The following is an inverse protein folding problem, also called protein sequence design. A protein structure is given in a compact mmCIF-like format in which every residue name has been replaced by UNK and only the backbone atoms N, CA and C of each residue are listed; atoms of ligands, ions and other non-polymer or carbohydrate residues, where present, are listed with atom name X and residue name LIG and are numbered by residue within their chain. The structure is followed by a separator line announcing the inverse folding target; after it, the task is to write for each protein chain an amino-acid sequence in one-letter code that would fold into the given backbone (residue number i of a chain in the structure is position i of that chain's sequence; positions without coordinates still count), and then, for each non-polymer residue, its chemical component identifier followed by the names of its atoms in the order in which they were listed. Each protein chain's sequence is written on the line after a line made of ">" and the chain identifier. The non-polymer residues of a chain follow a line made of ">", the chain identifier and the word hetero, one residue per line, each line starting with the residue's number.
data_IF_124674704867
#
_entry.id   IF_124674704867
#
_cell.length_a   1.000
_cell.length_b   1.000
_cell.length_c   1.000
_cell.angle_alpha   90.00
_cell.angle_beta   90.00
_cell.angle_gamma   90.00
#
_symmetry.space_group_name_H-M   'P 1'
#
loop_
_entity.id
_entity.type
_entity.pdbx_description
1 polymer ?
#
# COMPACT_ATOMS: atom_id res chain seq x y z
N UNK A 1 24.96 -28.13 -16.10
CA UNK A 1 26.01 -27.27 -15.94
C UNK A 1 25.30 -25.97 -16.65
N UNK A 2 24.89 -25.62 -17.76
CA UNK A 2 24.07 -24.52 -18.67
C UNK A 2 22.99 -24.17 -17.61
N UNK A 3 22.16 -24.95 -17.31
CA UNK A 3 20.66 -24.73 -17.12
C UNK A 3 20.95 -24.17 -15.68
N UNK A 4 21.64 -24.49 -14.61
CA UNK A 4 22.35 -24.14 -13.32
C UNK A 4 22.88 -22.55 -13.34
N UNK A 5 23.50 -22.16 -14.85
CA UNK A 5 24.17 -21.14 -15.35
C UNK A 5 23.41 -19.86 -14.89
N UNK A 6 22.26 -20.64 -15.96
CA UNK A 6 21.23 -19.35 -16.54
C UNK A 6 19.99 -19.39 -15.60
N UNK A 7 20.32 -19.79 -14.28
CA UNK A 7 19.22 -19.35 -13.20
C UNK A 7 20.04 -18.62 -12.55
N UNK A 8 21.35 -18.88 -11.79
CA UNK A 8 22.36 -17.84 -11.29
C UNK A 8 22.64 -16.41 -11.74
N UNK A 9 22.40 -16.79 -13.01
CA UNK A 9 22.57 -15.39 -13.96
C UNK A 9 20.99 -14.69 -14.16
N UNK A 10 19.95 -15.64 -14.18
CA UNK A 10 18.87 -14.78 -13.61
C UNK A 10 18.71 -14.35 -12.29
N UNK A 11 19.62 -14.77 -11.20
CA UNK A 11 19.65 -14.28 -10.30
C UNK A 11 20.25 -12.91 -9.79
N UNK A 12 21.25 -12.85 -10.24
CA UNK A 12 22.10 -11.95 -10.24
C UNK A 12 21.62 -10.28 -11.16
N UNK A 13 20.57 -11.33 -12.35
CA UNK A 13 19.89 -9.79 -12.73
C UNK A 13 18.65 -9.17 -11.49
N UNK A 14 17.99 -10.26 -10.86
CA UNK A 14 17.02 -9.78 -9.95
C UNK A 14 17.70 -8.94 -8.58
N UNK A 15 19.32 -8.99 -8.55
CA UNK A 15 20.35 -8.46 -7.65
C UNK A 15 19.80 -6.74 -8.20
N UNK A 16 20.17 -6.45 -9.07
CA UNK A 16 20.54 -5.31 -9.75
C UNK A 16 18.87 -4.56 -9.42
N UNK A 17 17.92 -4.40 -8.74
CA UNK A 17 17.02 -3.77 -8.55
C UNK A 17 16.64 -3.82 -6.76
N UNK A 18 17.98 -4.70 -5.98
CA UNK A 18 17.71 -4.24 -4.55
C UNK A 18 19.33 -4.69 -3.74
N UNK A 19 20.03 -3.67 -3.85
CA UNK A 19 21.29 -3.18 -2.94
C UNK A 19 21.76 -2.10 -3.11
N UNK A 20 21.81 -0.97 -2.93
CA UNK A 20 22.55 0.02 -2.75
C UNK A 20 22.46 1.21 -3.96
N UNK A 21 21.24 1.69 -3.85
CA UNK A 21 21.17 3.23 -4.62
C UNK A 21 20.00 3.76 -3.98
N UNK A 22 20.63 4.24 -2.61
CA UNK A 22 19.85 5.67 -2.26
C UNK A 22 20.96 6.46 -1.52
N UNK A 23 22.37 6.95 -1.39
CA UNK A 23 22.79 7.88 -0.40
C UNK A 23 21.94 8.78 -1.01
N UNK A 24 21.08 9.65 0.29
CA UNK A 24 20.24 10.57 0.06
C UNK A 24 21.14 12.06 0.64
N UNK A 25 21.64 12.54 -0.75
CA UNK A 25 22.36 13.51 -0.72
C UNK A 25 21.10 14.95 -0.74
N UNK A 26 20.93 15.26 -0.23
CA UNK A 26 20.22 16.38 0.22
C UNK A 26 18.87 16.08 1.12
N UNK A 27 19.23 15.73 2.88
CA UNK A 27 18.20 15.96 3.98
C UNK A 27 19.23 16.15 5.33
N UNK A 28 19.15 17.37 5.19
CA UNK A 28 20.23 17.48 6.96
C UNK A 28 18.88 17.28 8.13
N UNK A 29 18.06 16.76 7.85
CA UNK A 29 17.15 16.68 8.85
C UNK A 29 16.88 14.70 9.09
N UNK A 30 17.65 14.39 10.22
CA UNK A 30 17.28 13.33 10.73
C UNK A 30 15.71 12.69 10.39
N UNK A 31 15.16 12.91 10.84
CA UNK A 31 13.51 12.41 10.82
C UNK A 31 13.11 12.05 9.32
N UNK A 32 13.82 13.04 8.27
CA UNK A 32 13.50 12.39 6.93
C UNK A 32 14.25 11.19 6.12
N UNK A 33 15.35 11.02 7.37
CA UNK A 33 15.80 9.58 7.29
C UNK A 33 15.70 8.49 7.89
N UNK A 34 15.01 8.34 9.34
CA UNK A 34 13.68 8.07 10.06
C UNK A 34 12.90 7.28 9.00
N UNK A 35 11.95 8.43 8.51
CA UNK A 35 10.22 8.04 8.00
C UNK A 35 11.08 7.38 6.77
N UNK A 36 12.47 7.36 5.69
CA UNK A 36 13.09 6.89 4.67
C UNK A 36 13.26 5.45 5.16
N UNK A 37 13.70 4.88 6.20
CA UNK A 37 14.66 3.78 6.64
C UNK A 37 13.32 2.89 7.08
N UNK A 38 12.28 3.28 7.57
CA UNK A 38 10.79 2.96 7.96
C UNK A 38 9.92 2.55 6.64
N UNK A 39 9.88 3.58 5.60
CA UNK A 39 9.51 3.21 4.38
C UNK A 39 10.02 1.71 3.91
N UNK A 40 11.40 1.54 3.75
CA UNK A 40 11.79 0.81 3.20
C UNK A 40 12.00 -0.54 3.65
N UNK A 41 11.75 -0.43 5.17
CA UNK A 41 11.13 -1.45 6.10
C UNK A 41 10.00 -2.26 5.43
N UNK A 42 9.34 -0.99 5.26
CA UNK A 42 7.77 -1.61 5.38
C UNK A 42 7.26 -2.69 4.27
N UNK A 43 7.79 -1.63 2.99
CA UNK A 43 7.99 -2.13 1.50
C UNK A 43 8.53 -3.52 1.10
N UNK A 44 9.49 -3.76 1.93
CA UNK A 44 10.79 -4.89 2.44
C UNK A 44 9.91 -6.21 3.05
N UNK A 45 9.24 -5.65 4.19
CA UNK A 45 8.32 -6.64 4.86
C UNK A 45 6.69 -6.85 3.67
N UNK A 46 6.40 -5.86 3.45
CA UNK A 46 5.19 -6.28 2.46
C UNK A 46 5.83 -7.17 1.31
N UNK A 47 6.51 -6.61 0.29
CA UNK A 47 7.21 -7.66 -0.49
C UNK A 47 7.81 -9.09 -0.24
N UNK A 48 8.32 -9.71 0.94
CA UNK A 48 8.01 -10.80 1.56
C UNK A 48 6.98 -11.63 2.13
N UNK A 49 6.07 -10.79 2.44
CA UNK A 49 4.64 -11.22 2.82
C UNK A 49 4.17 -11.77 1.55
N UNK A 50 4.10 -10.73 0.96
CA UNK A 50 3.54 -11.61 -0.99
C UNK A 50 4.40 -12.32 -1.58
N UNK A 51 5.61 -12.49 -1.62
CA UNK A 51 6.38 -13.64 -2.02
C UNK A 51 6.21 -14.95 -1.02
N UNK A 52 5.94 -15.04 0.24
CA UNK A 52 5.78 -16.32 0.97
C UNK A 52 3.87 -16.83 0.76
N UNK A 53 3.19 -16.54 -0.12
CA UNK A 53 1.96 -16.48 -0.21
C UNK A 53 2.70 -17.50 -1.50
N UNK A 54 1.96 -18.77 -1.86
CA UNK A 54 2.19 -19.98 -3.35
C UNK A 54 1.34 -19.08 -4.02
N UNK A 55 2.09 -18.40 -4.74
CA UNK A 55 1.79 -18.01 -6.19
C UNK A 55 2.31 -18.64 -7.36
N UNK A 56 0.98 -19.68 -7.67
CA UNK A 56 0.79 -20.24 -9.24
C UNK A 56 0.26 -18.92 -9.83
N UNK A 57 0.78 -18.76 -11.31
CA UNK A 57 0.51 -18.37 -12.07
C UNK A 57 1.36 -16.99 -12.73
N UNK A 58 2.59 -16.91 -11.69
CA UNK A 58 3.57 -16.43 -12.74
C UNK A 58 3.47 -14.82 -12.93
N UNK A 59 2.86 -14.09 -11.82
CA UNK A 59 2.47 -12.77 -11.47
C UNK A 59 3.77 -11.89 -11.03
N UNK A 60 3.58 -10.99 -11.07
CA UNK A 60 4.67 -9.99 -10.25
C UNK A 60 4.63 -8.65 -10.23
N UNK A 61 4.92 -8.49 -8.77
CA UNK A 61 4.37 -6.93 -8.01
C UNK A 61 5.87 -6.53 -7.80
N UNK A 62 5.98 -5.68 -7.51
CA UNK A 62 6.71 -4.02 -6.96
C UNK A 62 6.27 -3.53 -6.08
N UNK A 63 6.74 -3.40 -4.71
CA UNK A 63 6.58 -2.66 -3.42
C UNK A 63 6.85 -1.95 -3.35
N UNK A 64 6.66 -0.37 -3.09
CA UNK A 64 7.19 0.67 -3.35
C UNK A 64 6.71 1.32 -2.22
N UNK A 65 7.22 2.06 -0.51
CA UNK A 65 6.62 2.94 0.35
C UNK A 65 7.48 4.37 0.39
N UNK A 66 6.57 5.65 0.32
CA UNK A 66 7.46 6.61 0.53
C UNK A 66 6.14 7.22 1.57
N UNK A 67 6.49 7.75 2.54
CA UNK A 67 5.55 8.64 3.85
C UNK A 67 5.01 7.80 4.25
N UNK A 68 4.75 6.41 4.42
CA UNK A 68 4.15 5.35 4.72
C UNK A 68 2.96 5.14 3.56
N UNK A 69 2.82 5.60 2.61
CA UNK A 69 1.70 5.58 1.37
C UNK A 69 2.62 4.43 0.38
N UNK A 70 2.03 3.14 0.50
CA UNK A 70 2.18 1.92 0.13
C UNK A 70 1.55 2.16 -1.68
N UNK A 71 2.23 1.57 -2.21
CA UNK A 71 2.45 1.58 -3.68
C UNK A 71 2.57 0.37 -4.21
N UNK A 72 1.60 -0.35 -4.72
CA UNK A 72 1.65 -1.69 -5.34
C UNK A 72 1.89 -1.96 -6.93
N UNK A 73 2.84 -2.18 -7.64
CA UNK A 73 2.89 -1.70 -9.21
C UNK A 73 3.22 -3.55 -9.49
N UNK A 74 2.43 -3.60 -10.45
CA UNK A 74 2.86 -4.89 -11.37
C UNK A 74 1.30 -5.51 -12.24
N UNK A 75 1.68 -6.73 -12.17
CA UNK A 75 0.77 -7.95 -12.85
C UNK A 75 -0.25 -8.63 -11.82
N UNK A 76 -1.25 -8.48 -11.46
CA UNK A 76 -1.68 -9.51 -10.62
C UNK A 76 -3.05 -9.84 -10.64
N UNK A 77 -3.31 -11.38 -10.77
CA UNK A 77 -5.04 -11.95 -11.43
C UNK A 77 -5.72 -11.10 -10.51
N UNK A 78 -6.81 -10.92 -11.29
CA UNK A 78 -8.15 -10.12 -10.69
C UNK A 78 -8.51 -10.45 -9.55
N UNK A 79 -8.31 -12.20 -9.23
CA UNK A 79 -8.57 -12.98 -7.46
C UNK A 79 -8.03 -12.79 -6.64
N UNK A 80 -6.37 -12.35 -7.04
CA UNK A 80 -5.54 -12.56 -6.07
C UNK A 80 -5.37 -10.73 -5.75
N UNK A 81 -6.03 -9.84 -6.39
CA UNK A 81 -5.71 -8.44 -6.11
C UNK A 81 -6.10 -7.89 -4.73
N UNK A 82 -7.43 -8.52 -4.47
CA UNK A 82 -8.24 -8.55 -2.84
C UNK A 82 -7.03 -8.93 -1.87
N UNK A 83 -6.55 -9.98 -1.86
CA UNK A 83 -5.28 -10.54 -1.03
C UNK A 83 -3.77 -9.54 -1.11
N UNK A 84 -3.47 -9.18 -2.10
CA UNK A 84 -2.48 -8.25 -2.19
C UNK A 84 -2.72 -7.07 -0.92
N UNK A 85 -3.38 -6.74 -1.77
CA UNK A 85 -3.92 -5.59 -0.84
C UNK A 85 -4.52 -5.80 1.00
N UNK A 86 -4.48 -6.89 1.00
CA UNK A 86 -5.02 -7.34 2.21
C UNK A 86 -4.11 -7.75 2.94
N UNK A 87 -3.02 -8.22 2.74
CA UNK A 87 -1.78 -8.60 2.69
C UNK A 87 -0.75 -6.82 3.29
N UNK A 88 -0.63 -5.94 2.49
CA UNK A 88 -0.39 -4.73 2.43
C UNK A 88 -1.07 -4.10 3.94
N UNK A 89 -1.77 -4.18 3.91
CA UNK A 89 -2.69 -3.26 5.16
C UNK A 89 -2.45 -3.94 6.67
N UNK A 90 -1.74 -5.09 6.43
CA UNK A 90 -1.24 -5.50 7.88
C UNK A 90 -0.15 -5.13 8.39
N UNK A 91 0.72 -4.22 7.57
CA UNK A 91 1.69 -3.49 7.86
C UNK A 91 1.32 -1.84 8.07
N UNK A 92 -0.40 -1.35 8.78
CA UNK A 92 -0.80 0.01 8.76
C UNK A 92 -0.31 1.06 7.97
N UNK A 93 -0.15 1.13 6.56
CA UNK A 93 0.36 2.24 6.37
C UNK A 93 -0.81 3.74 6.09
N UNK A 94 -0.49 4.41 5.85
CA UNK A 94 -1.81 5.70 5.21
C UNK A 94 -2.19 5.61 4.36
N UNK A 95 -1.74 5.12 3.30
CA UNK A 95 -2.80 4.52 2.23
C UNK A 95 -1.83 3.14 1.58
N UNK A 96 -2.87 2.58 0.65
CA UNK A 96 -2.59 1.39 -0.26
C UNK A 96 -2.85 1.79 -2.04
N UNK A 97 -2.39 2.11 -2.60
CA UNK A 97 -2.34 1.92 -4.14
C UNK A 97 -1.96 1.00 -4.98
N UNK A 98 -3.08 0.58 -5.50
CA UNK A 98 -2.53 -0.23 -6.62
C UNK A 98 -2.66 0.34 -7.89
N UNK A 99 -1.37 -0.29 -8.10
CA UNK A 99 -1.48 0.23 -10.27
C UNK A 99 -1.22 -1.78 -11.10
N UNK A 100 -2.00 -2.16 -11.50
CA UNK A 100 -2.39 -3.11 -12.07
C UNK A 100 -1.95 -3.14 -13.59
N UNK A 101 -1.25 -3.55 -14.19
CA UNK A 101 -1.24 -3.46 -15.26
C UNK A 101 -2.12 -4.49 -16.05
N UNK A 102 -2.68 -4.47 -17.32
CA UNK A 102 -3.73 -5.09 -18.00
C UNK A 102 -2.48 -5.89 -18.66
N UNK A 103 -3.01 -7.21 -19.69
CA UNK A 103 -1.72 -7.97 -20.51
C UNK A 103 -2.00 -7.07 -21.17
N UNK A 104 -0.77 -6.81 -21.81
CA UNK A 104 -0.43 -6.04 -23.06
C UNK A 104 0.90 -6.85 -24.04
N UNK A 105 0.74 -6.26 -25.39
CA UNK A 105 1.92 -6.42 -25.66
C UNK A 105 2.22 -5.05 -26.61
N UNK A 106 3.56 -5.04 -26.50
CA UNK A 106 4.18 -3.89 -27.24
C UNK A 106 5.47 -4.35 -28.73
N UNK A 107 5.61 -3.70 -28.95
CA UNK A 107 6.77 -3.92 -30.27
C UNK A 107 8.12 -3.79 -29.53
N UNK A 108 8.56 -2.93 -28.83
CA UNK A 108 9.34 -2.71 -28.11
C UNK A 108 9.57 -3.59 -26.51
N UNK A 109 10.37 -4.25 -26.53
CA UNK A 109 10.48 -5.14 -24.89
C UNK A 109 10.51 -4.49 -23.86
N UNK A 110 10.26 -4.06 -22.57
CA UNK A 110 9.78 -3.76 -21.65
C UNK A 110 11.41 -3.24 -20.91
N UNK A 111 12.24 -4.54 -20.95
CA UNK A 111 13.88 -3.91 -20.79
C UNK A 111 14.54 -3.02 -21.56
N UNK A 112 14.11 -3.10 -23.05
CA UNK A 112 14.56 -2.32 -23.65
C UNK A 112 13.96 -0.68 -23.83
N UNK A 113 12.95 -0.65 -23.70
CA UNK A 113 11.87 0.75 -23.00
C UNK A 113 12.26 0.98 -22.01
N UNK A 114 12.35 0.74 -20.78
CA UNK A 114 13.05 0.91 -19.40
C UNK A 114 14.29 1.37 -19.12
N UNK A 115 15.50 1.06 -20.15
CA UNK A 115 16.93 1.35 -20.49
C UNK A 115 16.82 2.52 -21.52
N UNK A 116 15.88 2.85 -22.37
CA UNK A 116 15.37 4.13 -22.87
C UNK A 116 15.02 5.28 -21.97
N UNK A 117 14.23 4.95 -21.49
CA UNK A 117 13.71 5.73 -20.41
C UNK A 117 14.33 6.25 -19.50
N UNK A 118 15.26 5.20 -18.92
CA UNK A 118 16.02 5.66 -17.76
C UNK A 118 17.51 6.48 -18.63
N UNK A 119 18.15 6.17 -19.59
CA UNK A 119 18.97 7.13 -20.29
C UNK A 119 18.77 8.50 -20.40
N UNK A 120 17.11 8.64 -20.86
CA UNK A 120 16.40 10.02 -20.57
C UNK A 120 16.02 10.45 -19.82
N UNK A 121 16.01 10.03 -18.42
CA UNK A 121 15.50 10.49 -17.17
C UNK A 121 17.03 11.08 -16.19
N UNK A 122 18.18 10.24 -16.95
CA UNK A 122 19.33 10.71 -16.81
C UNK A 122 20.03 11.89 -17.29
N UNK A 123 19.44 12.05 -19.07
CA UNK A 123 20.09 12.94 -19.84
C UNK A 123 19.12 14.50 -19.36
N UNK A 124 18.14 14.12 -18.77
CA UNK A 124 17.54 15.32 -18.53
C UNK A 124 17.81 16.20 -17.42
N UNK A 125 18.50 17.39 -18.14
CA UNK A 125 18.83 18.59 -17.39
C UNK A 125 17.99 18.97 -16.15
N UNK A 126 18.25 19.02 -14.85
CA UNK A 126 17.47 19.68 -13.60
C UNK A 126 16.43 18.21 -13.26
N UNK A 127 16.56 17.12 -13.36
CA UNK A 127 16.02 16.13 -13.20
C UNK A 127 17.22 15.62 -11.95
N UNK A 128 16.87 14.67 -10.94
CA UNK A 128 17.28 13.80 -10.28
C UNK A 128 16.96 13.08 -10.54
N UNK A 129 17.18 12.19 -11.68
CA UNK A 129 16.65 10.57 -12.00
C UNK A 129 17.05 9.27 -10.82
N UNK A 130 17.68 9.76 -9.76
CA UNK A 130 18.42 8.73 -8.81
C UNK A 130 17.11 8.64 -8.09
N UNK A 131 16.20 9.83 -8.05
CA UNK A 131 14.88 10.21 -7.00
C UNK A 131 13.76 9.18 -7.95
N UNK A 132 13.87 9.11 -8.76
CA UNK A 132 13.17 8.30 -9.67
C UNK A 132 13.09 6.48 -9.80
N UNK A 133 11.88 5.91 -9.30
CA UNK A 133 11.73 4.75 -9.58
C UNK A 133 10.87 4.22 -10.66
N UNK A 134 11.07 3.61 -11.77
CA UNK A 134 10.27 2.98 -12.76
C UNK A 134 9.64 1.87 -12.94
N UNK A 135 8.53 1.85 -13.53
CA UNK A 135 8.28 0.19 -14.07
C UNK A 135 7.51 0.18 -15.28
N UNK A 136 7.63 -0.40 -16.03
CA UNK A 136 7.36 -0.69 -17.48
C UNK A 136 6.51 -1.94 -17.79
N UNK A 137 5.77 -1.68 -18.57
CA UNK A 137 4.55 -2.44 -18.94
C UNK A 137 4.14 -2.01 -20.54
N UNK A 138 4.41 -2.93 -20.96
CA UNK A 138 4.20 -2.71 -22.85
C UNK A 138 3.76 -1.30 -22.95
N UNK A 139 4.64 -0.52 -22.91
CA UNK A 139 4.42 1.12 -23.18
C UNK A 139 4.03 1.73 -21.97
N UNK A 140 3.22 1.41 -21.13
CA UNK A 140 3.03 2.11 -20.28
C UNK A 140 3.62 1.96 -19.07
N UNK A 141 3.99 3.47 -18.51
CA UNK A 141 5.18 3.32 -17.69
C UNK A 141 4.35 4.26 -16.01
N UNK A 142 4.87 3.80 -15.22
CA UNK A 142 4.61 4.68 -13.82
C UNK A 142 6.05 4.74 -13.50
N UNK A 143 5.97 5.98 -12.47
CA UNK A 143 7.11 7.07 -12.11
C UNK A 143 6.53 6.73 -10.70
N UNK A 144 7.56 6.77 -9.65
CA UNK A 144 7.58 6.38 -8.50
C UNK A 144 8.67 7.39 -7.88
N UNK A 145 8.52 7.95 -6.57
CA UNK A 145 9.55 8.30 -5.51
C UNK A 145 9.51 9.64 -5.43
N UNK A 146 10.08 10.43 -4.70
CA UNK A 146 10.06 11.87 -3.90
C UNK A 146 10.85 12.78 -4.73
N UNK A 147 10.44 13.61 -5.90
CA UNK A 147 11.03 14.65 -6.35
C UNK A 147 11.22 16.34 -5.52
N UNK A 148 12.04 17.11 -5.94
CA UNK A 148 11.84 18.05 -4.93
C UNK A 148 11.11 19.43 -5.29
N UNK A 149 10.43 19.12 -5.87
CA UNK A 149 9.15 20.25 -6.64
C UNK A 149 8.15 19.61 -7.63
N UNK A 150 7.40 20.38 -7.80
CA UNK A 150 6.27 20.70 -9.39
C UNK A 150 7.36 20.14 -10.03
N UNK A 151 7.77 21.86 -10.67
CA UNK A 151 9.08 21.57 -11.61
C UNK A 151 9.34 20.10 -12.15
N UNK A 152 10.23 19.72 -10.88
CA UNK A 152 11.10 18.55 -11.65
C UNK A 152 9.86 17.31 -11.43
N UNK A 153 8.98 17.65 -10.77
CA UNK A 153 7.75 16.35 -11.10
C UNK A 153 7.23 16.40 -12.65
N UNK A 154 6.67 17.25 -12.95
CA UNK A 154 6.36 17.46 -14.83
C UNK A 154 7.20 17.38 -15.96
N UNK A 155 9.02 17.89 -15.29
CA UNK A 155 10.18 17.83 -16.09
C UNK A 155 10.50 15.90 -16.14
N UNK A 156 9.88 15.14 -15.17
CA UNK A 156 10.00 13.89 -15.19
C UNK A 156 8.55 13.32 -16.20
N UNK A 157 8.03 13.63 -15.78
CA UNK A 157 6.25 13.17 -16.99
C UNK A 157 6.80 13.40 -18.06
N UNK A 158 7.00 14.60 -18.29
CA UNK A 158 7.78 14.97 -19.88
C UNK A 158 8.76 14.39 -20.80
N UNK A 159 10.07 14.38 -19.85
CA UNK A 159 10.64 13.27 -20.23
C UNK A 159 10.84 12.01 -20.57
N UNK A 160 9.27 11.37 -19.75
CA UNK A 160 9.35 9.73 -19.90
C UNK A 160 8.16 9.63 -21.07
N UNK A 161 7.12 10.71 -21.30
CA UNK A 161 6.59 10.96 -22.52
C UNK A 161 7.17 11.48 -23.49
N UNK A 162 8.12 11.67 -23.62
CA UNK A 162 9.46 11.72 -24.85
C UNK A 162 9.90 10.34 -25.14
N UNK A 163 10.00 9.28 -24.33
CA UNK A 163 10.58 8.14 -25.16
C UNK A 163 9.82 7.37 -26.16
N UNK A 164 10.29 7.15 -27.28
CA UNK A 164 10.08 6.29 -28.13
C UNK A 164 9.48 5.15 -27.68
N UNK A 165 7.77 4.55 -28.12
CA UNK A 165 7.71 3.51 -27.85
C UNK A 165 6.68 4.20 -26.06
N UNK A 166 6.81 4.72 -25.74
CA UNK A 166 5.74 5.01 -24.36
C UNK A 166 4.56 5.43 -24.87
N UNK A 167 3.49 4.77 -24.80
CA UNK A 167 2.17 4.89 -24.54
C UNK A 167 1.33 5.57 -23.72
N UNK A 168 1.53 5.46 -22.36
CA UNK A 168 1.03 6.03 -21.39
C UNK A 168 1.93 6.56 -20.05
N UNK A 169 1.81 7.63 -19.90
CA UNK A 169 2.86 7.69 -18.24
C UNK A 169 1.67 7.98 -17.16
N UNK A 170 1.78 7.17 -16.08
CA UNK A 170 1.29 7.41 -14.75
C UNK A 170 2.19 7.67 -13.92
N UNK A 171 1.87 8.72 -13.07
CA UNK A 171 2.97 9.46 -11.77
C UNK A 171 1.95 10.08 -10.44
N UNK A 172 2.93 8.35 -9.80
CA UNK A 172 2.89 8.79 -7.89
C UNK A 172 4.01 9.39 -7.60
N UNK A 173 4.92 10.54 -7.80
CA UNK A 173 6.14 11.31 -7.73
C UNK A 173 5.59 11.90 -6.57
N UNK A 174 5.77 11.97 -5.84
CA UNK A 174 5.43 12.71 -4.39
C UNK A 174 6.34 13.70 -4.53
N UNK A 175 6.19 14.83 -3.61
CA UNK A 175 6.74 16.11 -2.91
C UNK A 175 7.74 15.89 -1.61
N UNK A 176 8.37 16.48 -1.15
CA UNK A 176 8.60 16.56 -0.12
C UNK A 176 8.09 16.95 0.97
N UNK A 177 7.52 15.62 2.22
CA UNK A 177 6.73 16.00 3.47
C UNK A 177 7.56 16.93 4.26
N UNK A 178 6.89 18.37 4.78
CA UNK A 178 7.92 18.84 6.18
C UNK A 178 7.48 17.78 7.13
N UNK A 179 8.64 17.81 8.21
CA UNK A 179 8.67 17.28 9.62
C UNK A 179 7.60 17.07 9.86
N UNK A 180 6.93 18.36 10.43
CA UNK A 180 5.53 18.64 11.11
C UNK A 180 4.39 17.76 10.44
N UNK A 181 4.19 17.31 9.53
CA UNK A 181 3.06 16.90 8.76
C UNK A 181 2.54 15.14 8.27
N UNK A 182 3.76 14.42 9.07
CA UNK A 182 3.89 13.01 9.03
C UNK A 182 3.57 12.53 10.30
N UNK A 183 3.09 13.42 11.40
CA UNK A 183 2.76 12.93 12.80
C UNK A 183 1.93 13.91 13.29
N UNK A 184 0.75 14.95 12.46
CA UNK A 184 -0.67 15.11 13.24
C UNK A 184 -1.39 14.44 12.55
N UNK A 185 -1.74 13.20 11.91
CA UNK A 185 -2.72 12.33 11.87
C UNK A 185 -2.64 11.09 12.79
N UNK A 186 -1.97 11.25 14.07
CA UNK A 186 -1.76 10.06 14.61
C UNK A 186 -1.54 10.47 16.61
N UNK A 187 -2.08 11.11 16.99
CA UNK A 187 -2.46 11.76 18.40
C UNK A 187 -3.53 12.49 19.05
N UNK A 188 -4.57 12.13 18.62
CA UNK A 188 -5.23 12.76 19.50
C UNK A 188 -6.99 11.89 20.55
N UNK A 189 -6.13 10.99 21.10
CA UNK A 189 -7.37 10.53 22.08
C UNK A 189 -6.56 10.13 23.16
N UNK A 190 -6.08 10.68 24.58
CA UNK A 190 -5.92 10.05 26.21
C UNK A 190 -5.90 11.44 26.74
N UNK A 191 -6.65 11.95 26.70
CA UNK A 191 -6.58 13.30 27.86
C UNK A 191 -6.89 12.67 29.52
N UNK A 192 -5.51 13.48 29.40
CA UNK A 192 -5.14 14.16 30.98
C UNK A 192 -6.01 13.35 32.41
N UNK A 193 -4.97 12.41 33.05
CA UNK A 193 -4.87 12.20 34.69
C UNK A 193 -5.38 13.30 35.60
N UNK A 194 -6.20 13.20 35.99
CA UNK A 194 -6.21 14.68 36.93
C UNK A 194 -5.40 13.72 38.42
N UNK A 195 -5.22 14.46 39.59
CA UNK A 195 -4.57 14.23 40.82
C UNK A 195 -5.44 13.98 41.94
N UNK A 196 -5.44 12.67 42.84
CA UNK A 196 -5.89 12.60 43.85
C UNK A 196 -5.50 13.45 45.03
N UNK A 197 -6.84 13.35 45.71
CA UNK A 197 -6.56 13.10 47.79
C UNK A 197 -7.40 12.63 48.51
N UNK A 198 -7.15 12.37 49.26
CA UNK A 198 -7.73 11.09 50.18
C UNK A 198 -9.04 11.45 51.35
N UNK A 199 -9.58 10.08 51.67
CA UNK A 199 -9.65 9.61 52.97
C UNK A 199 -10.85 10.27 53.73
N UNK A 200 -11.87 9.10 53.69
CA UNK A 200 -12.73 8.95 54.85
C UNK A 200 -13.66 7.19 54.77
N UNK A 201 -13.57 6.72 56.11
CA UNK A 201 -14.62 5.31 56.29
C UNK A 201 -14.24 5.63 58.05
N UNK A 202 -14.88 4.65 58.56
CA UNK A 202 -16.52 4.07 58.28
C UNK A 202 -17.80 4.79 59.30
N UNK A 203 -18.73 4.44 59.10
CA UNK A 203 -19.36 3.73 59.52
C UNK A 203 -20.86 2.81 59.56
N UNK A 204 -21.18 2.07 60.90
CA UNK A 204 -22.15 0.80 60.51
C UNK A 204 -23.35 0.73 60.75
N UNK A 205 -24.15 -0.45 60.54
CA UNK A 205 -25.24 -0.76 60.97
C UNK A 205 -26.63 -1.09 60.58
N UNK A 206 -26.73 -2.53 60.05
CA UNK A 206 -28.06 -3.34 59.95
C UNK A 206 -29.42 -2.75 59.76
N UNK A 207 -30.23 -3.73 59.22
CA UNK A 207 -31.49 -3.86 59.61
C UNK A 207 -32.40 -4.45 58.26
N UNK A 208 -32.30 -6.15 58.10
CA UNK A 208 -33.72 -6.70 58.35
C UNK A 208 -35.42 -6.43 57.60
N UNK A 209 -35.32 -7.79 56.44
CA UNK A 209 -36.71 -8.24 56.54
C UNK A 209 -37.32 -7.13 54.96
N UNK A 210 -38.02 -7.97 54.25
CA UNK A 210 -38.70 -9.37 54.07
C UNK A 210 -40.04 -9.67 52.80
N UNK A 211 -40.05 -10.60 51.75
CA UNK A 211 -41.25 -10.37 51.20
C UNK A 211 -41.38 -11.17 50.23
N UNK A 212 -41.23 -12.52 50.05
CA UNK A 212 -42.08 -13.32 48.76
C UNK A 212 -42.90 -13.02 48.22
N UNK A 213 -42.91 -13.39 46.93
CA UNK A 213 -44.46 -13.33 46.28
C UNK A 213 -43.98 -13.85 44.81
N UNK A 214 -44.24 -15.04 44.32
CA UNK A 214 -45.20 -16.18 43.43
C UNK A 214 -45.58 -15.18 42.16
N UNK A 215 -45.28 -16.33 41.09
CA UNK A 215 -45.57 -16.13 39.97
C UNK A 215 -47.49 -16.71 39.40
N UNK A 216 -47.80 -16.26 38.76
CA UNK A 216 -48.19 -17.52 37.46
C UNK A 216 -48.24 -17.12 36.25
N UNK A 217 -48.49 -18.16 35.49
CA UNK A 217 -48.26 -18.05 33.55
C UNK A 217 -49.90 -17.62 33.28
N UNK A 218 -49.86 -17.26 32.31
CA UNK A 218 -50.90 -17.90 31.00
C UNK A 218 -50.95 -16.63 29.75
N UNK A 219 -49.97 -17.22 28.47
CA UNK A 219 -51.05 -18.15 27.89
C UNK A 219 -51.94 -17.06 26.31
N UNK A 220 -51.54 -17.30 25.42
CA UNK A 220 -52.43 -17.04 24.24
C UNK A 220 -51.34 -17.13 22.82
N UNK A 221 -51.75 -18.39 22.44
CA UNK A 221 -51.59 -18.93 20.80
C UNK A 221 -51.83 -18.33 19.50
N UNK A 222 -51.01 -18.11 19.00
CA UNK A 222 -51.38 -18.82 17.11
C UNK A 222 -52.41 -18.70 16.58
N UNK A 223 -52.79 -19.16 15.24
CA UNK A 223 -51.75 -19.19 13.89
C UNK A 223 -52.28 -18.90 12.76
N UNK A 224 -51.40 -18.73 11.94
CA UNK A 224 -51.47 -19.29 9.79
C UNK A 224 -51.79 -17.71 9.29
N UNK A 225 -51.64 -18.30 8.05
CA UNK A 225 -51.09 -19.11 7.31
C UNK A 225 -50.45 -18.80 5.56
N UNK A 226 -50.13 -19.60 4.93
CA UNK A 226 -49.94 -19.51 3.38
C UNK A 226 -50.58 -18.90 2.82
N UNK A 227 -50.13 -18.59 1.60
CA UNK A 227 -50.88 -18.04 0.18
C UNK A 227 -49.33 -18.70 -1.13
N UNK A 228 -49.73 -19.39 -1.75
CA UNK A 228 -49.04 -20.07 -3.22
C UNK A 228 -49.84 -19.58 -3.92
N UNK A 229 -49.60 -18.79 -5.35
CA UNK A 229 -50.13 -18.79 -6.76
C UNK A 229 -49.05 -17.89 -7.42
N UNK A 230 -48.64 -18.62 -8.51
CA UNK A 230 -49.14 -19.57 -9.92
C UNK A 230 -49.03 -18.69 -10.82
N UNK A 231 -48.25 -18.53 -11.93
CA UNK A 231 -48.25 -18.60 -13.47
C UNK A 231 -49.41 -17.56 -14.15
N UNK A 232 -48.52 -16.84 -14.52
CA UNK A 232 -49.16 -16.60 -15.74
C UNK A 232 -48.61 -16.34 -17.06
N UNK A 233 -48.00 -17.00 -18.32
CA UNK A 233 -47.62 -16.67 -19.88
C UNK A 233 -48.02 -15.41 -20.59
N UNK A 234 -47.05 -14.75 -21.54
CA UNK A 234 -47.16 -14.44 -23.35
C UNK A 234 -48.42 -13.37 -23.55
N UNK A 235 -48.21 -12.52 -24.10
CA UNK A 235 -47.37 -12.75 -26.15
C UNK A 235 -45.92 -12.85 -26.00
#
# INVERSE_FOLDING_TARGET
>A
MQRLALILLLFMLAGLNGCAYSGYGLYDDQRLMDTISDDKGMATKIKTALMNESFTGGWSVAVYSFYRHVFLVGEVPPDMQGKALAIARRYNPLSVTPHWFTPGRSDTSNIVLATRLRKDLIGTKGLSSTRIDTEVNAGRVVLLGVVKDDAEKQLAIQAARSVPGVTSVTSYLMLPQKAGQLGAGASEQHEGMGPADGGFVPDSASGSSGGMNTSPASSGGTPGASGNVESRDLP
#
